data_IF_217783836813
#
_entry.id   IF_217783836813
#
_cell.length_a   1.000
_cell.length_b   1.000
_cell.length_c   1.000
_cell.angle_alpha   90.00
_cell.angle_beta   90.00
_cell.angle_gamma   90.00
#
_symmetry.space_group_name_H-M   'P 1'
#
loop_
_entity.id
_entity.type
_entity.pdbx_description
1 polymer ?
#
# COMPACT_ATOMS: atom_id res chain seq x y z
N UNK A 1 -14.91 8.29 -71.93
CA UNK A 1 -13.69 7.17 -71.35
C UNK A 1 -13.62 7.47 -69.84
N UNK A 2 -14.01 6.92 -68.91
CA UNK A 2 -14.04 6.91 -67.28
C UNK A 2 -12.78 6.26 -67.15
N UNK A 3 -11.60 6.66 -66.32
CA UNK A 3 -10.73 5.74 -65.92
C UNK A 3 -10.74 6.06 -64.23
N UNK A 4 -11.51 4.70 -63.83
CA UNK A 4 -11.79 4.57 -62.42
C UNK A 4 -10.06 4.06 -61.65
N UNK A 5 -9.44 4.88 -60.83
CA UNK A 5 -8.28 4.35 -60.50
C UNK A 5 -8.30 3.43 -58.93
N UNK A 6 -8.27 2.44 -59.39
CA UNK A 6 -8.08 1.96 -57.90
C UNK A 6 -7.49 2.08 -56.84
N UNK A 7 -7.44 2.23 -55.80
CA UNK A 7 -6.39 2.87 -54.80
C UNK A 7 -6.32 1.82 -53.86
N UNK A 8 -5.67 0.77 -53.89
CA UNK A 8 -5.08 -0.37 -53.12
C UNK A 8 -4.71 -0.11 -52.27
N UNK A 9 -5.20 0.16 -51.28
CA UNK A 9 -4.62 0.09 -49.87
C UNK A 9 -4.13 -1.20 -49.12
N UNK A 10 -2.53 -1.13 -49.28
CA UNK A 10 -2.20 -1.66 -48.19
C UNK A 10 -1.89 -1.98 -46.89
N UNK A 11 -2.73 -2.99 -46.10
CA UNK A 11 -3.00 -3.23 -44.80
C UNK A 11 -1.36 -3.58 -44.12
N UNK A 12 -0.45 -2.80 -44.11
CA UNK A 12 0.94 -3.25 -43.22
C UNK A 12 1.21 -2.32 -42.45
N UNK A 13 0.74 -0.97 -42.31
CA UNK A 13 1.61 0.09 -41.97
C UNK A 13 0.86 0.19 -40.20
N UNK A 14 -0.67 0.33 -40.15
CA UNK A 14 -2.02 0.21 -38.76
C UNK A 14 -0.52 -0.76 -37.86
N UNK A 15 -0.63 -1.75 -37.85
CA UNK A 15 0.15 -2.79 -37.14
C UNK A 15 1.28 -2.87 -36.28
N UNK A 16 2.10 -1.66 -36.62
CA UNK A 16 3.01 -1.10 -35.94
C UNK A 16 3.01 0.06 -35.01
N UNK A 17 2.14 0.89 -35.45
CA UNK A 17 1.61 1.99 -35.04
C UNK A 17 0.48 2.21 -33.94
N UNK A 18 0.01 1.00 -33.80
CA UNK A 18 -0.94 0.64 -32.46
C UNK A 18 -0.22 -0.09 -31.24
N UNK A 19 1.07 -0.52 -31.66
CA UNK A 19 1.96 -1.12 -30.75
C UNK A 19 2.80 -0.35 -30.00
N UNK A 20 3.46 0.74 -30.70
CA UNK A 20 3.99 1.88 -30.50
C UNK A 20 3.24 2.81 -29.16
N UNK A 21 1.81 3.01 -29.66
CA UNK A 21 0.84 3.84 -28.44
C UNK A 21 1.18 3.03 -27.53
N UNK A 22 0.70 2.03 -26.97
CA UNK A 22 0.17 0.66 -26.04
C UNK A 22 1.25 1.26 -25.21
N UNK A 23 2.80 0.88 -25.69
CA UNK A 23 3.61 0.78 -24.90
C UNK A 23 3.98 2.33 -24.02
N UNK A 24 3.56 3.37 -24.95
CA UNK A 24 3.66 4.63 -24.41
C UNK A 24 2.61 5.09 -23.67
N UNK A 25 1.56 4.59 -23.20
CA UNK A 25 0.20 4.33 -22.33
C UNK A 25 0.69 3.75 -21.33
N UNK A 26 1.15 2.45 -21.01
CA UNK A 26 1.48 1.86 -20.13
C UNK A 26 2.98 2.18 -19.71
N UNK A 27 3.65 3.44 -19.88
CA UNK A 27 4.74 3.81 -19.96
C UNK A 27 4.61 4.66 -18.83
N UNK A 28 3.43 5.77 -19.12
CA UNK A 28 2.92 6.91 -18.72
C UNK A 28 2.26 6.66 -17.12
N UNK A 29 1.30 5.33 -17.37
CA UNK A 29 0.38 4.93 -16.40
C UNK A 29 1.09 4.05 -15.09
N UNK A 30 2.32 3.17 -15.35
CA UNK A 30 3.31 2.60 -14.24
C UNK A 30 4.08 4.03 -13.44
N UNK A 31 4.85 4.99 -14.21
CA UNK A 31 4.98 5.74 -13.29
C UNK A 31 4.57 6.89 -12.45
N UNK A 32 3.02 6.86 -13.18
CA UNK A 32 2.24 7.72 -11.74
C UNK A 32 1.54 6.52 -10.96
N UNK A 33 1.03 5.28 -10.99
CA UNK A 33 1.23 4.52 -9.80
C UNK A 33 2.09 4.09 -9.07
N UNK A 34 3.65 4.02 -9.83
CA UNK A 34 4.98 4.10 -9.29
C UNK A 34 4.97 5.69 -7.79
N UNK A 35 4.42 6.64 -8.47
CA UNK A 35 4.39 7.92 -7.51
C UNK A 35 3.46 7.71 -6.56
N UNK A 36 2.34 7.54 -7.23
CA UNK A 36 1.50 7.19 -5.99
C UNK A 36 1.82 6.47 -4.92
N UNK A 37 2.25 5.14 -5.17
CA UNK A 37 2.86 4.46 -3.72
C UNK A 37 3.62 5.08 -3.30
N UNK A 38 4.69 5.62 -3.71
CA UNK A 38 5.88 6.37 -2.67
C UNK A 38 5.27 7.06 -2.33
N UNK A 39 4.16 7.92 -2.37
CA UNK A 39 3.16 8.85 -1.82
C UNK A 39 2.85 8.59 -0.47
N UNK A 40 2.02 7.78 -0.71
CA UNK A 40 1.25 7.47 0.47
C UNK A 40 2.50 6.20 1.31
N UNK A 41 3.53 5.79 1.11
CA UNK A 41 4.52 5.24 1.32
C UNK A 41 5.51 6.04 2.58
N UNK A 42 5.50 7.49 2.20
CA UNK A 42 6.22 8.71 2.62
C UNK A 42 5.30 9.36 3.84
N UNK A 43 3.66 8.97 3.35
CA UNK A 43 2.99 9.49 4.17
C UNK A 43 2.99 8.88 5.88
N UNK A 44 2.78 7.29 5.21
CA UNK A 44 2.43 6.48 6.40
C UNK A 44 4.04 6.22 7.46
N UNK A 45 5.01 6.27 6.74
CA UNK A 45 6.49 6.46 7.26
C UNK A 45 5.99 8.26 8.61
N UNK A 46 5.86 8.62 7.98
CA UNK A 46 6.20 10.25 8.75
C UNK A 46 4.96 10.02 9.73
N UNK A 47 4.31 9.77 9.45
CA UNK A 47 2.79 9.19 10.52
C UNK A 47 3.01 8.30 11.58
N UNK A 48 3.57 7.26 11.09
CA UNK A 48 4.55 6.36 11.94
C UNK A 48 5.28 6.87 12.99
N UNK A 49 6.30 7.01 12.79
CA UNK A 49 7.92 7.47 13.17
C UNK A 49 7.12 9.19 14.17
N UNK A 50 6.19 10.20 13.75
CA UNK A 50 5.52 10.85 14.63
C UNK A 50 4.67 10.40 15.95
N UNK A 51 3.79 9.38 15.49
CA UNK A 51 2.79 8.86 16.41
C UNK A 51 3.88 7.90 17.58
N UNK A 52 4.75 6.97 16.65
CA UNK A 52 5.72 6.23 17.74
C UNK A 52 6.60 7.14 18.76
N UNK A 53 7.04 8.37 18.65
CA UNK A 53 7.98 9.14 19.62
C UNK A 53 7.09 9.45 20.12
N UNK A 54 5.38 9.73 20.33
CA UNK A 54 4.72 10.32 21.45
C UNK A 54 4.02 9.14 21.74
N UNK A 55 4.32 7.84 21.37
CA UNK A 55 3.40 7.10 22.08
C UNK A 55 2.59 6.74 21.86
N UNK A 56 1.44 7.27 20.77
CA UNK A 56 0.16 7.32 20.27
C UNK A 56 -0.14 6.06 19.53
N UNK A 57 -0.66 4.91 19.71
CA UNK A 57 -1.32 3.98 19.72
C UNK A 57 -1.78 4.17 18.22
N UNK A 58 -1.57 3.56 17.18
CA UNK A 58 -2.33 3.61 16.15
C UNK A 58 -2.31 1.80 14.95
N UNK A 59 -2.99 2.11 14.01
CA UNK A 59 -3.70 0.80 13.44
C UNK A 59 -3.64 0.94 12.17
N UNK A 60 -3.02 1.25 11.39
CA UNK A 60 -3.18 1.66 9.62
C UNK A 60 -3.67 0.38 8.86
N UNK A 61 -4.80 -0.41 8.41
CA UNK A 61 -4.82 -1.07 6.93
C UNK A 61 -4.31 -0.40 6.19
N UNK A 62 -3.70 -1.28 4.92
CA UNK A 62 -2.98 -0.97 3.73
C UNK A 62 -4.03 -1.59 2.71
N UNK A 63 -5.01 -1.43 2.16
CA UNK A 63 -5.24 -2.72 0.92
C UNK A 63 -4.70 -2.93 -0.15
N UNK A 64 -4.91 -4.27 -0.47
CA UNK A 64 -3.64 -4.84 -1.85
C UNK A 64 -4.67 -5.70 -3.12
N UNK A 65 -4.53 -6.52 -3.05
CA UNK A 65 -5.21 -7.44 -3.60
C UNK A 65 -6.93 -7.62 -3.34
N UNK A 66 -6.89 -8.45 -2.10
CA UNK A 66 -8.34 -8.21 -1.32
C UNK A 66 -9.37 -6.95 -1.37
N UNK A 67 -10.13 -6.82 -1.14
CA UNK A 67 -11.09 -6.12 -1.59
C UNK A 67 -11.44 -5.60 -0.25
N UNK A 68 -11.14 -4.69 0.53
CA UNK A 68 -11.75 -4.37 2.40
C UNK A 68 -13.18 -3.59 2.59
N UNK A 69 -13.74 -3.85 1.15
CA UNK A 69 -15.16 -3.30 1.46
C UNK A 69 -15.99 -3.24 2.66
N UNK A 70 -15.91 -4.66 2.96
CA UNK A 70 -16.87 -4.91 4.39
C UNK A 70 -16.28 -4.64 5.47
N UNK A 71 -14.64 -4.35 5.38
CA UNK A 71 -14.16 -3.87 7.23
C UNK A 71 -14.24 -2.30 6.84
N UNK A 72 -14.44 -1.53 5.77
CA UNK A 72 -14.56 -0.12 6.07
C UNK A 72 -16.03 0.53 5.90
N UNK A 73 -17.07 -0.67 6.05
CA UNK A 73 -18.28 -0.59 6.43
C UNK A 73 -18.73 -0.55 8.24
N UNK A 74 -17.71 -1.36 8.94
CA UNK A 74 -17.82 -1.54 10.14
C UNK A 74 -16.97 0.27 10.37
N UNK A 75 -16.66 0.90 9.91
CA UNK A 75 -16.12 2.38 10.56
C UNK A 75 -16.48 3.50 9.96
N UNK A 76 -15.78 4.90 10.18
CA UNK A 76 -16.59 6.18 9.81
C UNK A 76 -16.06 5.97 8.11
N UNK A 77 -16.42 6.31 6.81
CA UNK A 77 -15.76 6.46 6.03
C UNK A 77 -15.81 7.82 5.70
N UNK A 78 -14.47 8.10 5.39
CA UNK A 78 -13.92 9.29 5.23
C UNK A 78 -13.34 9.99 3.96
N UNK A 79 -13.14 9.03 3.06
CA UNK A 79 -12.79 9.48 1.60
C UNK A 79 -11.73 10.48 1.36
N UNK A 80 -10.22 10.43 2.29
CA UNK A 80 -9.79 11.73 2.20
C UNK A 80 -9.01 11.42 1.66
N UNK A 81 -8.08 12.32 1.06
CA UNK A 81 -6.86 11.68 0.61
C UNK A 81 -5.40 11.78 1.67
N UNK A 82 -4.54 10.49 1.81
CA UNK A 82 -3.56 10.50 2.90
C UNK A 82 -2.62 11.47 2.84
N UNK A 83 -2.92 12.11 3.82
CA UNK A 83 -1.25 12.83 4.67
C UNK A 83 -1.04 12.07 6.25
N UNK A 84 0.29 12.78 6.38
CA UNK A 84 1.11 12.33 7.94
C UNK A 84 0.31 12.83 9.31
N UNK A 85 -0.23 13.91 8.45
CA UNK A 85 -1.13 15.29 9.58
C UNK A 85 -2.98 14.68 9.75
N UNK A 86 -3.72 14.09 8.89
CA UNK A 86 -4.83 13.60 8.92
C UNK A 86 -4.55 12.51 9.88
N UNK A 87 -3.61 11.41 9.38
CA UNK A 87 -3.35 10.23 9.83
C UNK A 87 -2.69 10.14 11.56
N UNK A 88 -2.32 11.20 11.72
CA UNK A 88 -1.75 11.79 13.08
C UNK A 88 -2.94 12.39 13.99
N UNK A 89 -3.75 13.00 12.94
CA UNK A 89 -5.27 13.58 14.06
C UNK A 89 -6.02 12.37 13.99
N UNK A 90 -6.25 11.30 13.17
CA UNK A 90 -7.11 10.06 13.48
C UNK A 90 -6.43 9.77 14.76
N UNK A 91 -5.20 9.23 15.42
CA UNK A 91 -5.24 8.25 16.05
C UNK A 91 -4.82 9.40 17.35
N UNK A 92 -5.31 11.30 17.38
CA UNK A 92 -5.05 11.56 18.76
C UNK A 92 -5.55 11.19 19.44
N UNK A 93 -5.33 10.88 20.72
CA UNK A 93 -5.91 10.39 21.85
C UNK A 93 -7.14 11.26 22.28
N UNK A 94 -8.23 10.51 22.37
CA UNK A 94 -9.64 11.12 22.81
C UNK A 94 -10.34 11.88 21.60
N UNK A 95 -9.98 11.70 20.47
CA UNK A 95 -10.82 11.61 19.33
C UNK A 95 -11.80 11.19 18.93
N UNK A 96 -12.91 10.78 18.44
CA UNK A 96 -14.21 10.00 18.19
C UNK A 96 -13.59 8.88 17.38
N UNK A 97 -12.36 9.15 16.15
CA UNK A 97 -11.64 8.35 15.06
C UNK A 97 -10.96 7.20 15.41
N UNK A 98 -9.83 7.35 16.67
CA UNK A 98 -8.68 7.01 17.42
C UNK A 98 -8.59 5.67 17.69
N UNK A 99 -10.16 5.34 18.03
CA UNK A 99 -10.15 3.83 18.49
C UNK A 99 -10.57 2.55 17.30
N UNK A 100 -9.93 1.66 16.88
CA UNK A 100 -9.75 1.40 15.66
C UNK A 100 -8.39 1.13 14.78
N UNK A 101 -9.19 0.66 13.11
CA UNK A 101 -7.80 1.23 12.01
C UNK A 101 -8.56 2.38 11.30
N UNK A 102 -7.02 2.80 10.74
CA UNK A 102 -7.45 3.44 9.71
C UNK A 102 -7.29 2.75 8.09
N UNK A 103 -8.50 2.46 7.32
CA UNK A 103 -8.09 1.65 6.21
C UNK A 103 -7.82 2.38 4.51
N UNK A 104 -6.70 2.47 4.43
CA UNK A 104 -6.17 3.07 3.45
C UNK A 104 -6.22 2.31 2.01
N UNK A 105 -7.13 2.99 0.91
CA UNK A 105 -7.14 2.07 -0.55
C UNK A 105 -6.82 3.15 -1.78
N UNK A 106 -5.88 2.69 -2.41
CA UNK A 106 -5.04 3.70 -3.74
C UNK A 106 -3.94 4.78 -2.39
N UNK A 107 -4.58 5.85 -2.82
CA UNK A 107 -4.05 7.10 -2.01
C UNK A 107 -4.81 8.12 -1.52
N UNK A 108 -5.89 7.14 -0.41
CA UNK A 108 -6.87 7.82 0.55
C UNK A 108 -6.96 6.87 1.98
N UNK A 109 -7.41 8.02 2.76
CA UNK A 109 -8.20 6.89 3.77
C UNK A 109 -9.58 6.97 3.35
N UNK A 110 -9.69 5.77 3.44
CA UNK A 110 -11.17 5.43 3.07
C UNK A 110 -12.34 5.44 4.23
N UNK A 111 -11.72 4.74 5.42
CA UNK A 111 -12.59 5.06 6.56
C UNK A 111 -11.41 5.16 7.95
N UNK A 112 -12.22 5.74 8.96
CA UNK A 112 -11.53 5.27 10.43
C UNK A 112 -12.28 4.29 11.17
N UNK A 113 -11.94 4.21 12.34
CA UNK A 113 -12.44 3.28 13.27
C UNK A 113 -13.21 2.15 13.08
N UNK A 114 -12.34 1.68 12.48
CA UNK A 114 -12.85 0.39 11.25
C UNK A 114 -12.11 -0.88 12.79
N UNK A 115 -13.30 -2.12 12.48
CA UNK A 115 -13.11 -3.28 13.64
C UNK A 115 -12.68 -3.92 13.12
N UNK A 116 -10.95 -4.66 13.61
CA UNK A 116 -10.90 -5.98 13.07
C UNK A 116 -10.95 -7.06 13.65
N UNK A 117 -10.79 -8.24 12.86
CA UNK A 117 -10.81 -9.34 13.96
C UNK A 117 -9.57 -9.56 14.39
N UNK A 118 -9.51 -10.17 15.41
CA UNK A 118 -8.45 -10.86 16.60
C UNK A 118 -7.92 -12.19 16.28
N UNK A 119 -6.41 -12.13 16.38
CA UNK A 119 -6.01 -13.43 16.21
C UNK A 119 -6.13 -14.91 17.58
N UNK A 120 -6.80 -15.64 17.15
CA UNK A 120 -7.12 -16.48 18.31
C UNK A 120 -5.74 -17.63 18.64
N UNK A 121 -4.62 -17.25 18.16
CA UNK A 121 -3.65 -17.43 18.18
C UNK A 121 -2.76 -17.52 19.50
N UNK A 122 -2.86 -18.88 20.54
CA UNK A 122 -2.51 -18.78 21.42
C UNK A 122 -0.78 -19.02 21.75
N UNK A 123 0.27 -18.85 20.73
CA UNK A 123 1.69 -18.94 20.55
C UNK A 123 2.13 -17.68 20.67
N UNK A 124 1.32 -16.28 20.54
CA UNK A 124 1.63 -15.41 20.58
C UNK A 124 2.06 -15.17 21.91
N UNK A 125 3.21 -13.87 21.54
CA UNK A 125 3.71 -13.36 22.90
C UNK A 125 2.76 -12.55 23.97
N UNK A 126 2.84 -12.40 24.98
CA UNK A 126 1.78 -11.76 26.15
C UNK A 126 2.19 -10.81 26.27
N UNK A 127 3.24 -10.00 25.94
CA UNK A 127 3.85 -8.42 25.39
C UNK A 127 2.86 -7.99 24.23
N UNK A 128 2.57 -8.55 23.50
CA UNK A 128 1.65 -8.09 21.96
C UNK A 128 0.23 -7.45 22.98
N UNK A 129 -0.16 -6.19 22.62
CA UNK A 129 -1.48 -5.63 22.66
C UNK A 129 -2.21 -6.17 21.78
N UNK A 130 -3.56 -5.49 22.11
CA UNK A 130 -4.63 -5.82 21.34
C UNK A 130 -4.31 -5.50 19.87
N UNK A 131 -3.77 -4.31 19.35
CA UNK A 131 -4.02 -3.69 18.33
C UNK A 131 -3.20 -4.36 17.45
N UNK A 132 -1.72 -5.22 18.10
CA UNK A 132 -1.03 -6.70 17.34
C UNK A 132 -1.94 -7.37 17.42
N UNK A 133 -2.39 -8.34 17.87
CA UNK A 133 -3.36 -8.96 18.06
C UNK A 133 -4.62 -8.53 16.45
N UNK A 134 -4.99 -7.39 16.68
CA UNK A 134 -5.96 -7.26 15.27
C UNK A 134 -5.30 -7.33 14.27
N UNK A 135 -4.36 -6.93 13.93
CA UNK A 135 -2.92 -6.49 12.83
C UNK A 135 -3.06 -8.00 12.32
N UNK A 136 -2.62 -9.15 13.44
CA UNK A 136 -2.30 -10.42 13.32
C UNK A 136 -3.68 -10.95 12.13
N UNK A 137 -4.75 -10.82 13.27
CA UNK A 137 -6.35 -11.54 12.86
C UNK A 137 -6.64 -11.06 11.21
N UNK A 138 -6.32 -9.77 11.36
CA UNK A 138 -6.65 -9.28 9.82
C UNK A 138 -5.75 -10.07 8.97
N UNK A 139 -3.95 -9.64 9.20
CA UNK A 139 -3.23 -10.19 8.09
C UNK A 139 -3.02 -12.09 7.64
N UNK A 140 -4.18 -12.88 8.97
CA UNK A 140 -4.38 -14.36 8.75
C UNK A 140 -5.23 -14.25 7.67
N UNK A 141 -6.30 -13.59 7.05
CA UNK A 141 -7.42 -13.72 6.63
C UNK A 141 -7.40 -13.07 5.22
N UNK A 142 -6.38 -11.79 4.64
CA UNK A 142 -6.42 -11.24 3.45
C UNK A 142 -5.12 -11.00 3.69
N UNK A 143 -4.81 -10.40 2.29
CA UNK A 143 -3.31 -10.00 1.57
C UNK A 143 -3.28 -8.25 2.12
N UNK A 144 -3.77 -7.66 3.47
CA UNK A 144 -3.50 -6.58 3.78
C UNK A 144 -2.09 -6.45 4.14
N UNK A 145 -1.49 -5.46 4.31
CA UNK A 145 -0.71 -4.67 5.07
C UNK A 145 -1.09 -4.35 6.27
N UNK A 146 -0.75 -4.73 7.65
CA UNK A 146 -1.05 -3.76 8.38
C UNK A 146 -0.34 -3.49 9.43
N UNK A 147 0.10 -1.95 9.44
CA UNK A 147 0.86 -1.10 9.86
C UNK A 147 0.78 -1.22 11.61
N UNK A 148 1.19 -1.11 12.89
CA UNK A 148 1.06 -1.07 14.67
C UNK A 148 1.84 -0.13 14.62
N UNK A 149 1.69 0.77 15.75
CA UNK A 149 2.26 1.96 16.59
C UNK A 149 2.01 1.54 17.89
N UNK A 150 2.71 0.91 18.35
CA UNK A 150 2.61 0.51 19.99
C UNK A 150 2.28 1.75 21.05
N UNK A 151 1.30 1.80 21.47
CA UNK A 151 1.28 3.13 22.73
C UNK A 151 1.97 2.74 23.90
N UNK A 152 1.98 1.74 24.44
CA UNK A 152 2.96 1.18 25.22
C UNK A 152 4.47 1.26 25.12
N UNK A 153 5.42 1.12 23.88
CA UNK A 153 6.30 1.12 23.70
C UNK A 153 7.34 2.35 22.65
N UNK A 154 6.19 2.62 21.59
CA UNK A 154 6.52 2.70 20.41
C UNK A 154 7.24 2.73 19.41
N UNK A 155 7.12 0.82 19.74
CA UNK A 155 7.34 0.20 18.46
C UNK A 155 6.69 0.09 17.40
N UNK A 156 7.14 -0.35 16.33
CA UNK A 156 6.36 0.40 14.81
C UNK A 156 6.52 -1.15 14.16
N UNK A 157 5.54 -1.65 13.85
CA UNK A 157 5.96 -3.04 13.73
C UNK A 157 4.43 -3.21 12.39
N UNK A 158 5.18 -4.64 11.50
CA UNK A 158 4.30 -4.74 10.07
C UNK A 158 3.71 -6.20 10.42
N UNK A 159 2.31 -6.39 10.09
CA UNK A 159 1.37 -7.56 10.48
C UNK A 159 1.33 -8.31 8.74
N UNK A 160 1.78 -9.18 8.03
CA UNK A 160 1.78 -9.33 6.65
C UNK A 160 1.46 -10.82 6.52
N UNK A 161 0.28 -11.54 6.28
CA UNK A 161 0.76 -13.06 5.96
C UNK A 161 0.31 -14.01 7.40
N UNK A 162 0.02 -13.18 8.56
CA UNK A 162 0.11 -13.61 9.81
C UNK A 162 1.32 -13.96 10.92
N UNK A 163 2.21 -13.17 9.80
CA UNK A 163 3.35 -13.16 10.80
C UNK A 163 3.97 -11.24 11.17
N UNK A 164 4.18 -11.51 12.11
CA UNK A 164 4.80 -9.68 12.50
C UNK A 164 5.95 -9.45 12.44
N UNK A 165 6.56 -8.82 11.75
CA UNK A 165 7.85 -8.28 11.82
C UNK A 165 7.97 -6.82 12.68
N UNK A 166 8.92 -6.79 13.98
CA UNK A 166 8.69 -5.55 14.38
C UNK A 166 9.92 -5.02 14.60
N UNK A 167 9.76 -3.66 15.57
CA UNK A 167 11.18 -3.02 15.52
C UNK A 167 11.36 -1.78 14.22
N UNK A 168 10.55 -1.84 13.41
CA UNK A 168 10.67 -1.09 11.90
C UNK A 168 10.40 0.18 12.46
N UNK A 169 11.16 1.24 11.67
CA UNK A 169 11.10 2.55 11.46
C UNK A 169 11.89 3.52 11.05
N UNK A 170 11.86 4.48 10.57
CA UNK A 170 12.62 5.60 9.34
C UNK A 170 12.45 4.44 7.90
N UNK A 171 13.89 4.48 7.57
CA UNK A 171 14.32 4.13 6.33
C UNK A 171 13.62 2.45 5.97
N UNK A 172 14.27 1.79 6.86
CA UNK A 172 13.79 0.38 7.07
C UNK A 172 12.28 0.15 6.80
N UNK A 173 11.18 0.64 7.73
CA UNK A 173 9.62 0.38 7.31
C UNK A 173 9.25 0.82 6.11
N UNK A 174 10.24 1.91 5.50
CA UNK A 174 9.73 2.91 4.35
C UNK A 174 10.19 1.95 2.77
N UNK A 175 11.59 0.97 2.91
CA UNK A 175 12.11 0.22 2.08
C UNK A 175 10.84 -1.33 2.13
N UNK A 176 10.57 -1.44 3.10
CA UNK A 176 9.68 -2.58 3.26
C UNK A 176 8.38 -2.51 2.92
N UNK A 177 7.65 -1.35 3.42
CA UNK A 177 6.11 -1.24 2.59
C UNK A 177 6.30 -0.63 1.03
N UNK A 178 7.45 -0.19 0.84
CA UNK A 178 7.62 -0.27 -0.99
C UNK A 178 7.87 -1.50 -1.80
N UNK A 179 8.50 -2.31 -1.05
CA UNK A 179 8.34 -3.79 -1.70
C UNK A 179 7.01 -4.40 -1.45
N UNK A 180 6.18 -4.13 -0.66
CA UNK A 180 5.14 -5.33 -0.37
C UNK A 180 3.94 -4.45 -1.25
N UNK A 181 3.55 -3.48 -1.06
CA UNK A 181 2.82 -2.04 -2.27
C UNK A 181 3.05 -2.46 -3.81
N UNK A 182 4.59 -2.40 -4.33
CA UNK A 182 4.66 -2.82 -5.68
C UNK A 182 3.87 -3.52 -6.01
N UNK A 183 3.30 -3.27 -7.13
CA UNK A 183 2.24 -4.41 -8.52
C UNK A 183 3.48 -5.19 -8.44
N UNK A 184 2.64 -6.39 -8.40
CA UNK A 184 3.44 -7.61 -8.99
C UNK A 184 4.06 -7.72 -10.62
N UNK A 185 5.03 -6.93 -10.58
CA UNK A 185 5.74 -6.83 -12.26
C UNK A 185 7.30 -6.37 -12.06
N UNK A 186 7.65 -5.40 -11.11
CA UNK A 186 8.35 -4.45 -10.97
C UNK A 186 10.03 -5.24 -11.13
N UNK A 187 9.96 -6.55 -10.21
CA UNK A 187 11.08 -7.24 -9.97
C UNK A 187 11.78 -7.75 -11.00
N UNK A 188 11.07 -7.70 -12.42
CA UNK A 188 11.68 -8.59 -13.53
C UNK A 188 12.85 -7.74 -14.22
N UNK A 189 12.76 -6.17 -14.19
CA UNK A 189 13.07 -5.11 -14.52
C UNK A 189 14.44 -4.60 -13.83
N UNK A 190 14.64 -4.58 -12.68
CA UNK A 190 15.78 -4.66 -11.99
C UNK A 190 16.71 -5.56 -12.48
N UNK A 191 16.97 -7.05 -12.98
CA UNK A 191 17.92 -8.00 -13.29
C UNK A 191 18.11 -7.84 -14.32
N UNK A 192 17.50 -6.93 -15.36
CA UNK A 192 17.95 -7.09 -16.74
C UNK A 192 19.02 -5.79 -17.33
N UNK A 193 19.05 -5.04 -16.02
CA UNK A 193 20.33 -3.78 -16.15
C UNK A 193 21.49 -4.03 -15.58
N UNK A 194 21.74 -5.25 -14.92
CA UNK A 194 22.72 -5.23 -14.22
C UNK A 194 23.93 -6.17 -15.10
N UNK A 195 23.65 -6.99 -16.24
CA UNK A 195 23.71 -7.69 -16.87
C UNK A 195 24.98 -7.47 -18.21
N UNK A 196 25.37 -6.32 -18.55
CA UNK A 196 26.04 -5.59 -19.62
C UNK A 196 27.49 -4.48 -19.22
N UNK A 197 27.93 -5.20 -18.64
CA UNK A 197 29.26 -4.42 -18.60
C UNK A 197 30.07 -5.64 -18.14
N UNK A 198 31.00 -6.63 -19.39
CA UNK A 198 32.43 -6.85 -19.00
C UNK A 198 32.55 -7.67 -20.16
N UNK A 199 33.18 -6.66 -21.38
CA UNK A 199 34.24 -7.40 -22.04
C UNK A 199 34.53 -6.40 -23.26
N UNK A 200 35.92 -5.54 -23.00
CA UNK A 200 36.83 -5.65 -24.41
C UNK A 200 37.93 -4.66 -23.92
#
# INVERSE_FOLDING_TARGET
GAVAGVVVFQPGIGKSLHKIGQWALFGSSWRTLRSAVVHVVNELVSAADGLAKRRIGALFVIERRDKLVELTETGRLLDAEISSELLATIFYPSTPLHDGAAVIVDDRVAAACCLLPLSERRDLNRSLGTRHRAALGLSERCDAVVLVVSEETGIVSLAVGGELQRELGGEPLRARLLELLQPAGSGLLASASAGTEVQS
#
